data_IF_199706098889
#
_entry.id   IF_199706098889
#
_cell.length_a   1.000
_cell.length_b   1.000
_cell.length_c   1.000
_cell.angle_alpha   90.00
_cell.angle_beta   90.00
_cell.angle_gamma   90.00
#
_symmetry.space_group_name_H-M   'P 1'
#
loop_
_entity.id
_entity.type
_entity.pdbx_description
1 polymer ?
#
# COMPACT_ATOMS: atom_id res chain seq x y z
N UNK A 1 8.97 9.53 12.43
CA UNK A 1 8.69 8.10 11.56
C UNK A 1 8.78 7.73 10.67
N UNK A 2 9.21 6.67 10.20
CA UNK A 2 10.16 6.10 9.16
C UNK A 2 9.00 5.89 8.13
N UNK A 3 9.02 6.30 6.90
CA UNK A 3 8.06 6.09 5.59
C UNK A 3 8.46 4.40 5.02
N UNK A 4 8.02 3.26 5.25
CA UNK A 4 8.79 2.34 4.92
C UNK A 4 7.48 0.83 4.67
N UNK A 5 7.86 0.19 3.89
CA UNK A 5 6.91 -1.18 3.63
C UNK A 5 7.21 -2.37 4.52
N UNK A 6 6.58 -2.45 5.24
CA UNK A 6 6.70 -3.76 6.53
C UNK A 6 5.81 -5.13 6.32
N UNK A 7 4.82 -4.82 5.81
CA UNK A 7 3.98 -6.33 5.40
C UNK A 7 3.16 -6.35 4.34
N UNK A 8 2.27 -7.59 3.84
CA UNK A 8 1.61 -7.80 2.69
C UNK A 8 0.33 -7.84 3.73
N UNK A 9 -0.87 -6.86 3.22
CA UNK A 9 -2.20 -7.79 3.72
C UNK A 9 -3.26 -8.29 2.46
N UNK A 10 -4.66 -8.54 2.76
CA UNK A 10 -5.19 -9.18 1.93
C UNK A 10 -6.39 -8.52 1.95
N UNK A 11 -7.18 -7.95 0.93
CA UNK A 11 -8.74 -7.96 1.31
C UNK A 11 -9.43 -8.89 1.84
N UNK A 12 -10.06 -8.70 2.61
CA UNK A 12 -11.19 -9.88 3.15
C UNK A 12 -12.50 -9.43 2.99
N UNK A 13 -12.79 -8.11 3.25
CA UNK A 13 -14.03 -7.48 2.52
C UNK A 13 -13.92 -6.62 1.63
N UNK A 14 -14.57 -6.19 0.33
CA UNK A 14 -14.61 -5.11 -0.25
C UNK A 14 -15.27 -3.74 0.24
N UNK A 15 -15.09 -3.05 -0.34
CA UNK A 15 -15.67 -1.36 -0.29
C UNK A 15 -16.65 -1.51 0.31
N UNK A 16 -17.21 -0.95 1.83
CA UNK A 16 -18.20 -0.96 2.17
C UNK A 16 -18.50 0.56 2.92
N UNK A 17 -19.87 1.22 3.14
CA UNK A 17 -19.23 2.69 3.72
C UNK A 17 -20.94 2.09 4.88
N UNK A 18 -20.38 2.57 6.24
CA UNK A 18 -20.99 2.56 7.49
C UNK A 18 -22.29 4.03 7.64
N UNK A 19 -23.61 3.14 7.62
CA UNK A 19 -24.99 3.94 7.80
C UNK A 19 -24.24 5.45 8.85
N UNK A 20 -23.68 6.35 8.35
CA UNK A 20 -23.48 7.41 8.97
C UNK A 20 -22.26 8.55 8.25
N UNK A 21 -21.23 7.90 7.40
CA UNK A 21 -20.21 8.47 6.84
C UNK A 21 -20.83 9.43 5.63
N UNK A 22 -20.87 10.41 5.48
CA UNK A 22 -20.74 11.58 4.64
C UNK A 22 -19.57 11.42 3.86
N UNK A 23 -18.82 10.72 2.89
CA UNK A 23 -17.82 11.04 1.82
C UNK A 23 -16.64 9.94 2.16
N UNK A 24 -17.00 8.80 3.11
CA UNK A 24 -15.76 7.64 2.63
C UNK A 24 -16.76 6.44 3.13
N UNK A 25 -15.63 5.21 3.09
CA UNK A 25 -15.78 3.85 3.01
C UNK A 25 -14.32 3.39 3.50
N UNK A 26 -14.59 2.08 3.14
CA UNK A 26 -13.75 0.80 4.04
C UNK A 26 -13.37 -0.24 3.63
N UNK A 27 -12.50 -0.83 3.98
CA UNK A 27 -12.47 -2.14 3.10
C UNK A 27 -11.30 -2.94 4.58
N UNK A 28 -12.28 -4.09 4.71
CA UNK A 28 -11.29 -5.22 5.77
C UNK A 28 -10.43 -5.88 5.00
N UNK A 29 -9.11 -5.71 6.03
CA UNK A 29 -7.83 -6.62 5.41
C UNK A 29 -7.21 -7.83 6.60
N UNK A 30 -6.70 -8.94 6.40
CA UNK A 30 -6.22 -9.27 7.25
C UNK A 30 -4.86 -9.97 6.34
N UNK A 31 -3.83 -9.46 7.33
CA UNK A 31 -2.43 -9.78 7.79
C UNK A 31 -2.03 -11.30 6.85
N UNK A 32 -1.33 -10.54 6.15
CA UNK A 32 -0.92 -12.12 5.23
C UNK A 32 0.53 -12.38 5.58
N UNK A 33 1.33 -11.22 5.78
CA UNK A 33 2.68 -12.14 6.50
C UNK A 33 3.27 -10.31 6.94
N UNK A 34 4.39 -10.27 7.64
CA UNK A 34 5.96 -9.60 7.82
C UNK A 34 6.82 -9.20 6.62
N UNK A 35 7.14 -8.62 6.59
CA UNK A 35 8.33 -8.32 5.00
C UNK A 35 9.43 -9.03 5.78
N UNK A 36 10.28 -10.01 5.62
CA UNK A 36 11.55 -9.96 5.68
C UNK A 36 12.62 -8.98 6.47
N UNK A 37 12.63 -8.14 5.62
CA UNK A 37 13.09 -6.66 6.11
C UNK A 37 12.16 -5.66 5.48
N UNK A 38 12.09 -4.51 6.25
CA UNK A 38 11.22 -3.08 5.93
C UNK A 38 11.84 -2.51 4.84
N UNK A 39 11.64 -2.17 3.81
CA UNK A 39 11.64 -1.45 2.74
C UNK A 39 11.57 -0.22 2.89
N UNK A 40 12.49 0.81 3.06
CA UNK A 40 12.37 2.40 2.93
C UNK A 40 11.96 3.01 1.97
N UNK A 41 11.52 4.22 1.88
CA UNK A 41 11.12 5.15 0.78
C UNK A 41 11.89 5.30 0.19
N UNK A 42 13.50 5.81 0.71
CA UNK A 42 14.74 6.00 0.36
C UNK A 42 15.02 5.08 -1.03
N UNK A 43 15.30 3.44 -0.60
CA UNK A 43 15.49 2.65 -1.42
C UNK A 43 14.74 2.43 -2.51
N UNK A 44 13.29 3.02 -2.69
CA UNK A 44 12.15 2.64 -4.22
C UNK A 44 12.33 4.06 -4.98
N UNK A 45 13.19 5.33 -4.45
CA UNK A 45 13.31 6.12 -5.41
C UNK A 45 13.43 5.84 -7.08
N UNK A 46 14.08 4.81 -6.84
CA UNK A 46 14.68 4.28 -8.03
C UNK A 46 13.36 3.78 -9.26
N UNK A 47 12.16 3.65 -8.17
CA UNK A 47 11.33 3.34 -9.34
C UNK A 47 9.94 4.61 -9.99
N UNK A 48 10.79 5.17 -10.87
CA UNK A 48 10.64 6.34 -10.66
C UNK A 48 8.84 6.43 -11.42
N UNK A 49 8.52 5.37 -11.96
CA UNK A 49 7.28 5.65 -12.42
C UNK A 49 6.10 4.96 -11.19
N UNK A 50 6.48 4.97 -10.07
CA UNK A 50 5.38 4.55 -8.99
C UNK A 50 4.64 5.89 -8.47
N UNK A 51 3.07 5.86 -8.58
CA UNK A 51 2.74 7.13 -8.27
C UNK A 51 2.61 7.32 -6.63
N UNK A 52 3.30 6.14 -6.25
CA UNK A 52 3.36 6.84 -4.34
C UNK A 52 4.15 7.58 -4.26
N UNK A 53 5.76 7.93 -5.23
CA UNK A 53 6.64 8.57 -5.13
C UNK A 53 6.29 10.28 -5.81
N UNK A 54 5.19 10.10 -6.98
CA UNK A 54 5.19 11.49 -7.49
C UNK A 54 3.90 12.45 -6.50
N UNK A 55 2.74 11.28 -5.77
CA UNK A 55 1.80 11.69 -5.15
C UNK A 55 1.97 11.92 -3.68
N UNK A 56 2.48 12.38 -3.24
CA UNK A 56 2.73 12.17 -1.72
C UNK A 56 1.58 12.13 -0.70
N UNK A 57 0.68 12.34 -1.35
CA UNK A 57 -0.93 12.86 -0.21
C UNK A 57 -1.54 11.74 -0.65
N UNK A 58 -1.37 11.12 -1.66
CA UNK A 58 -1.99 10.05 -2.08
C UNK A 58 -1.66 8.80 -1.21
N UNK A 59 -2.28 7.72 -0.44
CA UNK A 59 -2.47 6.61 0.65
C UNK A 59 -2.93 5.51 0.01
N UNK A 60 -3.65 5.20 -1.33
CA UNK A 60 -3.91 4.35 -1.69
C UNK A 60 -3.81 4.14 -3.55
N UNK A 61 -2.71 3.56 -3.55
CA UNK A 61 -2.55 3.43 -5.30
C UNK A 61 -2.66 2.18 -5.58
N UNK A 62 -3.19 2.06 -6.86
CA UNK A 62 -2.25 0.52 -7.88
C UNK A 62 -1.28 0.09 -7.77
N UNK A 63 -0.55 -1.00 -7.65
CA UNK A 63 1.02 -1.38 -7.66
C UNK A 63 0.80 -1.98 -9.15
N UNK A 64 1.73 -2.10 -10.43
CA UNK A 64 1.94 -2.64 -10.82
C UNK A 64 2.46 -3.95 -10.82
N UNK A 65 2.54 -4.93 -10.93
CA UNK A 65 3.03 -6.65 -10.88
C UNK A 65 4.37 -6.00 -11.06
N UNK A 66 4.70 -5.54 -11.86
CA UNK A 66 6.81 -5.46 -11.98
C UNK A 66 7.32 -4.77 -10.89
N UNK A 67 6.54 -4.07 -10.38
CA UNK A 67 6.79 -3.40 -8.98
C UNK A 67 6.44 -4.27 -8.06
N UNK A 68 5.56 -4.88 -7.93
CA UNK A 68 4.89 -6.05 -7.01
C UNK A 68 6.46 -6.82 -6.69
N UNK A 69 6.92 -7.34 -7.92
CA UNK A 69 7.36 -8.41 -8.14
C UNK A 69 9.38 -7.79 -7.24
N UNK A 70 9.50 -6.40 -7.88
CA UNK A 70 10.45 -6.21 -7.39
C UNK A 70 10.39 -5.61 -5.82
N UNK A 71 9.17 -5.06 -5.31
CA UNK A 71 9.61 -4.95 -3.59
C UNK A 71 9.33 -6.01 -2.65
N UNK A 72 8.69 -7.17 -3.62
CA UNK A 72 8.20 -8.42 -2.79
C UNK A 72 9.07 -9.65 -2.87
N UNK A 73 10.17 -9.54 -3.84
CA UNK A 73 11.25 -10.09 -4.28
C UNK A 73 12.10 -10.89 -2.47
#
# INVERSE_FOLDING_TARGET
>A
KARRIVGVVSVVREWYTDEGEEGGGAVDVKAVGEMRRAVDLKEMKHLKDFVLLKQPRLSVVPVPDLIWDTICH
#
